data_IF_879548095751
#
_entry.id   IF_879548095751
#
_cell.length_a   1.000
_cell.length_b   1.000
_cell.length_c   1.000
_cell.angle_alpha   90.00
_cell.angle_beta   90.00
_cell.angle_gamma   90.00
#
_symmetry.space_group_name_H-M   'P 1'
#
loop_
_entity.id
_entity.type
_entity.pdbx_description
1 polymer ?
#
# COMPACT_ATOMS: atom_id res chain seq x y z
N UNK A 1 -4.62 29.61 -8.83
CA UNK A 1 -4.00 29.55 -7.99
C UNK A 1 -2.93 28.78 -7.26
N UNK A 2 -1.89 28.87 -7.13
CA UNK A 2 -0.71 28.11 -6.75
C UNK A 2 -1.13 27.32 -5.78
N UNK A 3 -0.75 25.97 -5.84
CA UNK A 3 -1.01 25.15 -4.21
C UNK A 3 0.51 25.20 -3.52
N UNK A 4 -0.67 24.97 -2.01
CA UNK A 4 1.20 25.35 -1.19
C UNK A 4 1.20 24.26 -0.58
N UNK A 5 2.33 23.60 -0.88
CA UNK A 5 2.75 22.30 -0.01
C UNK A 5 2.70 21.87 1.03
N UNK A 6 2.81 23.36 2.00
CA UNK A 6 2.51 22.94 3.80
C UNK A 6 0.77 22.91 3.83
N UNK A 7 0.07 23.41 3.14
CA UNK A 7 -1.26 23.02 3.22
C UNK A 7 -1.92 22.85 2.05
N UNK A 8 -1.43 21.17 2.14
CA UNK A 8 -1.92 20.35 0.95
C UNK A 8 -2.47 19.11 0.63
N UNK A 9 -3.80 19.40 1.31
CA UNK A 9 -4.89 18.86 1.62
C UNK A 9 -6.21 19.14 0.54
N UNK A 10 -6.25 18.98 -0.48
CA UNK A 10 -6.92 19.55 -1.78
C UNK A 10 -8.26 18.97 -1.06
N UNK A 11 -8.43 17.62 -0.62
CA UNK A 11 -9.42 16.76 0.30
C UNK A 11 -9.31 16.37 1.37
N UNK A 12 -10.50 17.14 2.40
CA UNK A 12 -10.75 16.97 3.86
C UNK A 12 -11.16 15.66 4.01
N UNK A 13 -10.23 14.80 4.81
CA UNK A 13 -10.36 13.60 5.07
C UNK A 13 -10.26 14.09 6.97
N UNK A 14 -11.20 13.44 7.48
CA UNK A 14 -11.27 13.41 9.12
C UNK A 14 -10.87 11.54 9.26
N UNK A 15 -9.87 11.66 10.14
CA UNK A 15 -9.21 9.85 10.36
C UNK A 15 -10.15 9.56 11.23
N UNK A 16 -10.23 10.71 12.54
CA UNK A 16 -11.26 10.05 13.77
C UNK A 16 -12.68 10.03 13.40
N UNK A 17 -13.41 10.85 12.36
CA UNK A 17 -14.69 10.15 12.11
C UNK A 17 -14.70 9.16 11.23
N UNK A 18 -13.62 8.66 10.29
CA UNK A 18 -13.48 7.11 9.90
C UNK A 18 -13.37 5.97 10.91
N UNK A 19 -12.79 6.01 11.66
CA UNK A 19 -12.82 5.47 12.73
C UNK A 19 -14.20 4.91 13.49
N UNK A 20 -14.87 6.33 13.60
CA UNK A 20 -16.69 6.21 14.15
C UNK A 20 -17.38 5.87 13.49
N UNK A 21 -17.30 5.52 12.14
CA UNK A 21 -18.32 5.32 11.50
C UNK A 21 -17.77 3.47 11.30
N UNK A 22 -16.86 3.33 11.30
CA UNK A 22 -15.95 1.59 11.33
C UNK A 22 -16.99 0.94 12.39
N UNK A 23 -16.77 1.44 13.45
CA UNK A 23 -16.99 1.21 14.89
C UNK A 23 -18.80 0.99 14.97
N UNK A 24 -19.42 2.23 14.31
CA UNK A 24 -20.59 2.01 14.30
C UNK A 24 -20.60 0.71 13.50
N UNK A 25 -20.57 0.89 12.37
CA UNK A 25 -20.92 0.09 11.15
C UNK A 25 -20.87 -2.00 11.31
N UNK A 26 -19.33 -1.74 12.00
CA UNK A 26 -19.10 -3.26 12.40
C UNK A 26 -19.44 -3.63 14.07
N UNK A 27 -20.10 -3.01 14.55
CA UNK A 27 -20.00 -3.21 16.03
C UNK A 27 -20.59 -4.24 16.44
N UNK A 28 -21.51 -5.48 15.52
CA UNK A 28 -22.26 -6.57 16.04
C UNK A 28 -20.97 -7.93 15.40
N UNK A 29 -20.28 -7.15 14.50
CA UNK A 29 -18.90 -8.28 14.47
C UNK A 29 -18.02 -7.80 15.05
N UNK A 30 -17.76 -6.95 15.31
CA UNK A 30 -16.33 -7.08 16.47
C UNK A 30 -16.98 -7.44 17.67
N UNK A 31 -18.54 -6.93 18.53
CA UNK A 31 -18.64 -8.05 19.16
C UNK A 31 -18.84 -9.53 19.27
N UNK A 32 -18.85 -10.15 18.24
CA UNK A 32 -18.32 -11.87 17.66
C UNK A 32 -17.24 -11.79 18.16
N UNK A 33 -16.57 -11.01 17.38
CA UNK A 33 -14.65 -11.45 17.17
C UNK A 33 -14.60 -11.65 18.74
N UNK A 34 -14.78 -10.42 19.34
CA UNK A 34 -14.38 -9.92 20.86
C UNK A 34 -14.36 -11.55 21.58
N UNK A 35 -15.69 -12.22 21.63
CA UNK A 35 -16.31 -13.39 22.17
C UNK A 35 -15.43 -14.69 21.98
N UNK A 36 -15.18 -14.81 21.12
CA UNK A 36 -14.38 -15.86 20.16
C UNK A 36 -13.26 -15.78 20.60
N UNK A 37 -12.23 -14.76 20.68
CA UNK A 37 -10.96 -14.16 21.09
C UNK A 37 -11.03 -14.58 22.14
N UNK A 38 -11.91 -14.12 23.21
CA UNK A 38 -12.15 -14.77 24.96
C UNK A 38 -12.28 -16.31 25.23
N UNK A 39 -12.89 -16.77 24.38
CA UNK A 39 -13.24 -18.43 24.51
C UNK A 39 -11.95 -19.00 24.08
N UNK A 40 -11.41 -18.51 23.35
CA UNK A 40 -10.11 -19.26 22.61
C UNK A 40 -8.66 -19.17 23.82
N UNK A 41 -8.84 -17.93 24.37
CA UNK A 41 -8.33 -17.82 25.21
C UNK A 41 -8.57 -18.68 26.81
N UNK A 42 -9.54 -18.70 26.56
CA UNK A 42 -10.34 -20.29 27.78
C UNK A 42 -9.53 -21.37 27.52
N UNK A 43 -8.94 -21.68 26.52
CA UNK A 43 -8.78 -23.38 26.40
C UNK A 43 -7.64 -23.53 27.10
N UNK A 44 -7.31 -24.70 27.71
CA UNK A 44 -5.83 -25.00 28.11
C UNK A 44 -4.89 -25.26 26.80
N UNK A 45 -3.78 -24.93 27.30
CA UNK A 45 -2.72 -25.32 26.31
C UNK A 45 -2.27 -26.52 25.88
N UNK A 46 -2.59 -27.61 26.40
CA UNK A 46 -2.32 -29.07 26.05
C UNK A 46 -3.74 -29.40 26.64
N UNK A 47 -4.16 -30.81 25.41
CA UNK A 47 -5.18 -31.32 25.83
C UNK A 47 -4.97 -32.65 25.12
N UNK A 48 -5.95 -33.78 26.14
CA UNK A 48 -5.07 -35.39 26.00
C UNK A 48 -6.66 -36.41 26.00
N UNK A 49 -7.74 -35.64 25.43
CA UNK A 49 -8.62 -36.57 24.86
C UNK A 49 -9.56 -36.09 23.61
N UNK A 50 -9.25 -37.59 22.54
CA UNK A 50 -10.17 -37.15 21.50
C UNK A 50 -11.43 -36.09 21.55
N UNK A 51 -12.09 -36.00 22.26
CA UNK A 51 -13.45 -35.64 22.38
C UNK A 51 -12.87 -34.03 22.22
N UNK A 52 -12.06 -33.35 23.82
CA UNK A 52 -11.40 -32.04 23.00
C UNK A 52 -11.01 -31.45 21.85
N UNK A 53 -10.25 -32.49 21.11
CA UNK A 53 -9.56 -32.41 19.96
C UNK A 53 -10.76 -32.19 19.11
N UNK A 54 -11.70 -33.02 18.94
CA UNK A 54 -12.98 -32.64 18.16
C UNK A 54 -13.65 -31.37 18.53
N UNK A 55 -13.62 -30.76 19.28
CA UNK A 55 -14.02 -29.62 20.46
C UNK A 55 -13.50 -28.26 19.55
N UNK A 56 -12.19 -28.66 19.79
CA UNK A 56 -11.18 -27.67 18.78
C UNK A 56 -10.59 -27.53 17.43
N UNK A 57 -11.63 -28.26 16.83
CA UNK A 57 -11.41 -28.48 15.32
C UNK A 57 -12.26 -27.37 14.88
N UNK A 58 -13.78 -27.64 15.71
CA UNK A 58 -15.38 -27.00 15.39
C UNK A 58 -15.03 -25.55 15.46
N UNK A 59 -14.20 -25.15 16.72
CA UNK A 59 -13.86 -23.99 17.26
C UNK A 59 -13.04 -23.18 16.23
N UNK A 60 -11.80 -23.97 15.62
CA UNK A 60 -11.08 -23.28 15.19
C UNK A 60 -11.52 -22.98 13.41
N UNK A 61 -12.74 -24.08 13.31
CA UNK A 61 -13.59 -23.47 11.97
C UNK A 61 -14.36 -22.09 11.93
N UNK A 62 -14.93 -22.20 13.36
CA UNK A 62 -15.91 -20.71 13.60
C UNK A 62 -14.61 -19.72 13.66
N UNK A 63 -13.63 -19.62 14.75
CA UNK A 63 -12.45 -18.87 14.60
C UNK A 63 -11.62 -18.35 13.27
N UNK A 64 -11.78 -19.18 12.19
CA UNK A 64 -11.67 -19.17 10.53
C UNK A 64 -12.54 -18.13 10.19
N UNK A 65 -13.62 -18.26 9.99
CA UNK A 65 -14.59 -17.65 9.67
C UNK A 65 -14.58 -16.43 9.81
N UNK A 66 -14.73 -16.25 11.32
CA UNK A 66 -14.75 -14.82 11.67
C UNK A 66 -13.50 -14.09 11.42
N UNK A 67 -12.40 -14.63 10.76
CA UNK A 67 -11.19 -13.64 10.83
C UNK A 67 -11.49 -13.32 9.38
N UNK A 68 -12.05 -14.43 8.31
CA UNK A 68 -12.32 -14.30 6.92
C UNK A 68 -13.08 -12.93 7.01
N UNK A 69 -14.57 -13.48 7.85
CA UNK A 69 -15.41 -11.88 7.46
C UNK A 69 -15.00 -10.60 7.61
N UNK A 70 -13.83 -10.85 9.18
CA UNK A 70 -13.28 -9.02 9.44
C UNK A 70 -12.35 -8.98 8.32
N UNK A 71 -11.71 -9.95 7.54
CA UNK A 71 -11.06 -9.60 6.24
C UNK A 71 -11.86 -9.23 5.33
N UNK A 72 -12.57 -9.60 5.09
CA UNK A 72 -13.61 -9.16 4.09
C UNK A 72 -14.20 -7.89 4.23
N UNK A 73 -14.41 -7.61 5.65
CA UNK A 73 -15.54 -6.19 5.89
C UNK A 73 -13.94 -5.32 5.87
N UNK A 74 -12.84 -5.39 6.39
CA UNK A 74 -11.52 -4.74 5.74
C UNK A 74 -11.27 -4.11 4.49
N UNK A 75 -11.38 -5.20 3.41
CA UNK A 75 -11.21 -4.93 1.79
C UNK A 75 -12.26 -4.26 1.54
N UNK A 76 -13.50 -4.34 1.88
CA UNK A 76 -14.81 -3.81 1.29
C UNK A 76 -14.80 -2.49 1.71
N UNK A 77 -15.08 -1.94 3.34
CA UNK A 77 -14.94 -0.85 3.66
C UNK A 77 -13.43 -0.11 3.12
N UNK A 78 -12.38 -0.31 2.74
CA UNK A 78 -11.47 0.26 2.48
C UNK A 78 -10.91 0.52 0.66
N UNK A 79 -11.83 -0.12 -0.32
CA UNK A 79 -12.16 -0.08 -1.28
C UNK A 79 -12.30 1.41 -1.74
N UNK A 80 -13.38 2.41 -1.36
CA UNK A 80 -13.43 3.80 -2.25
C UNK A 80 -12.06 4.69 -1.37
N UNK A 81 -11.67 4.08 -0.71
CA UNK A 81 -10.09 5.03 -0.17
C UNK A 81 -9.13 4.47 -0.88
N UNK A 82 -8.74 3.22 -1.51
CA UNK A 82 -7.94 2.43 -2.53
C UNK A 82 -8.48 3.23 -4.15
N UNK A 83 -9.33 2.98 -4.02
CA UNK A 83 -10.10 3.40 -5.47
C UNK A 83 -9.73 5.22 -5.57
N UNK A 84 -10.05 5.92 -4.78
CA UNK A 84 -9.72 6.94 -5.07
C UNK A 84 -8.25 7.26 -5.24
N UNK A 85 -7.26 6.89 -4.00
CA UNK A 85 -5.91 6.79 -4.47
C UNK A 85 -5.30 6.71 -5.73
N UNK A 86 -5.93 5.72 -6.57
CA UNK A 86 -5.46 5.00 -7.81
C UNK A 86 -6.31 5.85 -8.58
N UNK A 87 -7.09 7.06 -8.52
CA UNK A 87 -7.82 8.22 -9.32
C UNK A 87 -6.45 8.62 -9.27
N UNK A 88 -6.00 9.28 -8.04
CA UNK A 88 -5.18 10.60 -7.92
C UNK A 88 -3.57 10.03 -8.65
N UNK A 89 -3.37 8.83 -8.20
CA UNK A 89 -1.87 8.72 -8.92
C UNK A 89 -2.06 8.21 -10.51
N UNK A 90 -3.17 8.25 -10.92
CA UNK A 90 -3.12 7.73 -12.76
C UNK A 90 -3.18 9.25 -13.19
N UNK A 91 -3.82 10.44 -12.15
CA UNK A 91 -3.94 11.70 -12.62
C UNK A 91 -2.58 12.50 -12.86
N UNK A 92 -1.89 12.06 -11.77
CA UNK A 92 -0.50 12.63 -11.82
C UNK A 92 0.44 11.87 -12.85
N UNK A 93 0.40 10.64 -12.94
CA UNK A 93 1.36 9.23 -13.16
C UNK A 93 1.76 10.13 -15.17
N UNK A 94 0.36 10.65 -15.55
CA UNK A 94 0.66 10.93 -17.15
C UNK A 94 1.35 12.19 -17.39
N UNK A 95 1.52 12.80 -15.96
CA UNK A 95 2.65 14.18 -16.06
C UNK A 95 3.94 13.57 -16.04
N UNK A 96 4.38 12.76 -15.07
CA UNK A 96 5.32 12.24 -14.18
C UNK A 96 5.82 11.13 -15.45
N UNK A 97 5.43 10.41 -16.18
CA UNK A 97 5.35 10.02 -17.48
C UNK A 97 6.35 10.53 -18.37
N UNK A 98 5.77 11.81 -19.13
CA UNK A 98 6.04 12.71 -19.64
C UNK A 98 7.24 13.70 -19.44
N UNK A 99 7.49 14.03 -18.01
CA UNK A 99 8.53 14.70 -17.29
C UNK A 99 9.72 12.89 -17.26
N UNK A 100 9.59 12.08 -17.31
CA UNK A 100 10.54 11.05 -17.43
C UNK A 100 10.92 10.67 -18.72
N UNK A 101 10.31 10.94 -19.69
CA UNK A 101 10.29 11.35 -21.48
C UNK A 101 11.04 12.60 -21.50
N UNK A 102 10.72 13.39 -21.22
CA UNK A 102 11.81 14.74 -21.31
C UNK A 102 13.74 14.53 -20.67
N UNK A 103 13.52 13.60 -19.19
CA UNK A 103 15.00 13.51 -18.32
C UNK A 103 15.51 12.92 -19.51
N UNK A 104 14.99 11.68 -20.15
CA UNK A 104 15.48 11.11 -20.94
C UNK A 104 16.24 11.30 -22.26
N UNK A 105 15.12 12.49 -23.00
CA UNK A 105 15.66 13.01 -24.42
C UNK A 105 17.21 14.05 -23.63
N UNK A 106 16.76 14.92 -22.04
CA UNK A 106 17.96 15.54 -22.24
C UNK A 106 19.68 14.64 -21.51
N UNK A 107 19.00 13.78 -21.20
CA UNK A 107 20.14 13.11 -20.47
C UNK A 107 20.85 12.43 -21.29
N UNK A 108 20.31 11.81 -22.36
CA UNK A 108 21.21 11.46 -23.47
C UNK A 108 21.69 12.58 -24.27
N UNK A 109 21.24 13.65 -24.94
CA UNK A 109 21.96 14.59 -25.51
C UNK A 109 23.04 14.90 -24.59
N UNK A 110 23.16 15.12 -23.60
CA UNK A 110 24.28 15.73 -22.40
C UNK A 110 25.13 14.45 -22.68
N UNK A 111 24.72 13.03 -22.64
CA UNK A 111 25.69 12.12 -22.53
C UNK A 111 26.32 12.01 -24.06
N UNK A 112 25.79 12.50 -25.20
CA UNK A 112 26.29 12.42 -26.27
C UNK A 112 27.17 13.27 -26.96
N UNK A 113 27.31 14.29 -26.05
CA UNK A 113 27.91 15.84 -25.77
C UNK A 113 29.00 15.80 -25.39
N UNK A 114 29.46 14.42 -24.11
CA UNK A 114 29.94 14.31 -23.54
C UNK A 114 31.16 12.95 -24.38
N UNK A 115 30.77 12.09 -24.57
CA UNK A 115 31.17 11.15 -25.69
C UNK A 115 31.83 12.12 -27.00
N UNK A 116 31.63 12.79 -27.08
CA UNK A 116 32.07 13.79 -28.16
C UNK A 116 32.83 14.28 -28.08
N UNK A 117 32.82 15.29 -26.90
CA UNK A 117 34.19 15.84 -26.26
C UNK A 117 35.68 14.94 -25.82
N UNK A 118 34.98 13.89 -25.54
CA UNK A 118 36.05 12.69 -25.26
C UNK A 118 36.93 12.40 -26.18
N UNK A 119 35.99 12.02 -27.16
CA UNK A 119 36.03 11.20 -28.59
C UNK A 119 37.54 12.64 -29.37
N UNK A 120 36.77 13.84 -29.32
CA UNK A 120 37.78 14.85 -30.06
C UNK A 120 39.00 15.32 -29.00
N UNK A 121 38.98 15.26 -27.06
CA UNK A 121 40.44 15.08 -26.79
C UNK A 121 41.24 14.08 -27.13
N UNK A 122 40.56 12.35 -26.90
CA UNK A 122 41.16 11.53 -27.32
C UNK A 122 42.07 11.50 -28.67
N UNK A 123 41.34 12.27 -29.96
CA UNK A 123 41.46 12.55 -30.92
C UNK A 123 42.87 13.79 -31.07
N UNK A 124 42.78 14.75 -30.40
CA UNK A 124 43.90 15.46 -30.04
C UNK A 124 45.58 14.98 -29.44
N UNK A 125 44.92 14.12 -28.29
CA UNK A 125 45.90 13.42 -27.84
C UNK A 125 46.86 12.48 -29.13
N UNK A 126 46.29 11.93 -29.72
CA UNK A 126 46.34 11.07 -30.44
C UNK A 126 47.69 11.30 -31.79
N UNK A 127 47.31 13.00 -32.18
CA UNK A 127 48.02 13.57 -33.02
C UNK A 127 48.88 14.09 -32.39
N UNK A 128 49.07 14.70 -31.13
CA UNK A 128 50.36 15.10 -30.58
C UNK A 128 51.28 13.78 -29.97
N UNK A 129 50.89 13.19 -30.59
CA UNK A 129 51.91 11.56 -29.70
C UNK A 129 52.97 11.60 -31.31
N UNK A 130 52.12 11.51 -32.74
CA UNK A 130 52.84 11.23 -33.37
C UNK A 130 53.94 12.49 -34.49
#
# INVERSE_FOLDING_TARGET
MARNHKDNNLFSIDLEAIERVLEDANAPMLSQAEQIISKALEYPNEINENAEAEELKSFLAQLRLQTKQVAQARLSDGRPFSDASKVVKAWFGKTEDRLKTADKRISNILSQYASALHAQAAEIRRRNED
#
